data_IF_667800759064
#
_entry.id   IF_667800759064
#
_cell.length_a   1.000
_cell.length_b   1.000
_cell.length_c   1.000
_cell.angle_alpha   90.00
_cell.angle_beta   90.00
_cell.angle_gamma   90.00
#
_symmetry.space_group_name_H-M   'P 1'
#
loop_
_entity.id
_entity.type
_entity.pdbx_description
1 polymer ?
#
# COMPACT_ATOMS: atom_id res chain seq x y z
N UNK A 1 1.64 -18.12 -0.20
CA UNK A 1 0.67 -16.92 -0.35
C UNK A 1 1.79 -15.75 -1.09
N UNK A 2 0.89 -15.15 -2.51
CA UNK A 2 1.45 -14.22 -2.86
C UNK A 2 0.74 -13.40 -3.41
N UNK A 3 1.15 -11.86 -3.37
CA UNK A 3 0.80 -10.72 -3.85
C UNK A 3 0.76 -10.28 -5.07
N UNK A 4 0.05 -9.81 -5.86
CA UNK A 4 0.88 -9.23 -7.21
C UNK A 4 1.07 -7.39 -6.59
N UNK A 5 1.85 -6.74 -7.33
CA UNK A 5 2.04 -5.53 -7.17
C UNK A 5 0.83 -4.41 -7.67
N UNK A 6 0.21 -5.05 -8.78
CA UNK A 6 -1.32 -4.95 -9.85
C UNK A 6 -1.97 -4.90 -8.09
N UNK A 7 -2.43 -5.69 -7.56
CA UNK A 7 -3.51 -5.63 -6.59
C UNK A 7 -3.34 -4.55 -5.74
N UNK A 8 -2.40 -5.04 -5.00
CA UNK A 8 -1.39 -3.53 -4.24
C UNK A 8 -1.51 -2.46 -4.51
N UNK A 9 -1.82 -1.97 -5.93
CA UNK A 9 -1.82 -0.69 -6.39
C UNK A 9 -3.26 -0.42 -6.28
N UNK A 10 -3.53 -1.27 -7.00
CA UNK A 10 -5.54 -0.97 -7.01
C UNK A 10 -6.02 -0.61 -5.27
N UNK A 11 -5.56 -1.27 -4.19
CA UNK A 11 -5.85 -0.94 -2.74
C UNK A 11 -5.71 0.12 -2.59
N UNK A 12 -4.06 0.73 -3.19
CA UNK A 12 -3.61 1.74 -2.51
C UNK A 12 -4.52 3.18 -3.01
N UNK A 13 -4.59 3.04 -4.42
CA UNK A 13 -5.84 3.79 -4.90
C UNK A 13 -7.28 3.78 -3.75
N UNK A 14 -7.50 2.52 -3.88
CA UNK A 14 -8.66 2.53 -2.90
C UNK A 14 -8.77 3.55 -1.42
N UNK A 15 -7.92 3.34 -1.17
CA UNK A 15 -7.20 4.17 0.46
C UNK A 15 -7.50 5.63 0.16
N UNK A 16 -6.80 6.48 -0.81
CA UNK A 16 -7.10 7.50 -1.63
C UNK A 16 -8.48 8.21 -1.72
N UNK A 17 -9.28 7.36 -2.24
CA UNK A 17 -10.83 7.75 -1.90
C UNK A 17 -11.38 7.64 -0.66
N UNK A 18 -10.99 7.00 0.38
CA UNK A 18 -11.17 7.06 1.62
C UNK A 18 -10.34 7.98 2.46
N UNK A 19 -8.98 8.86 2.31
CA UNK A 19 -8.64 9.58 2.19
C UNK A 19 -9.37 11.17 2.37
N UNK A 20 -9.81 11.33 1.20
CA UNK A 20 -10.55 12.30 0.48
C UNK A 20 -12.15 12.52 1.57
N UNK A 21 -12.67 11.59 1.87
CA UNK A 21 -14.05 11.30 2.91
C UNK A 21 -13.32 12.41 4.15
N UNK A 22 -12.14 11.38 4.34
CA UNK A 22 -11.96 11.94 6.17
C UNK A 22 -10.66 13.83 5.89
N UNK A 23 -10.90 14.22 4.71
CA UNK A 23 -10.35 15.01 4.55
C UNK A 23 -9.93 16.21 5.32
N UNK A 24 -10.87 16.88 6.23
CA UNK A 24 -10.68 17.89 7.24
C UNK A 24 -11.00 17.42 8.55
N UNK A 25 -10.52 15.93 8.69
CA UNK A 25 -10.59 15.29 10.17
C UNK A 25 -9.47 14.79 10.24
N UNK A 26 -8.43 13.92 8.69
CA UNK A 26 -7.37 13.05 9.30
C UNK A 26 -6.63 13.77 10.17
N UNK A 27 -5.89 12.79 10.51
CA UNK A 27 -4.59 12.84 11.41
C UNK A 27 -3.32 13.01 10.57
N UNK A 28 -2.55 14.35 10.78
CA UNK A 28 -1.38 14.41 9.80
C UNK A 28 -0.31 13.23 9.83
N UNK A 29 -0.47 12.31 10.77
CA UNK A 29 0.49 10.93 10.87
C UNK A 29 -0.26 10.31 9.30
N UNK A 30 -1.08 10.20 9.19
CA UNK A 30 -1.75 9.20 7.83
C UNK A 30 -1.51 9.62 6.48
N UNK A 31 -1.19 11.19 6.63
CA UNK A 31 -0.51 11.93 5.26
C UNK A 31 0.72 11.00 5.06
N UNK A 32 1.36 10.66 6.14
CA UNK A 32 2.70 10.44 5.69
C UNK A 32 2.78 8.74 5.71
N UNK A 33 1.79 7.94 6.25
CA UNK A 33 1.61 6.86 5.86
C UNK A 33 1.14 6.43 4.50
N UNK A 34 -0.03 6.83 4.35
CA UNK A 34 -0.32 7.29 2.30
C UNK A 34 1.19 7.35 1.43
N UNK A 35 2.22 8.45 1.59
CA UNK A 35 3.18 8.22 1.07
C UNK A 35 4.24 7.12 1.43
N UNK A 36 4.37 6.99 2.07
CA UNK A 36 5.26 5.84 2.64
C UNK A 36 4.89 4.27 2.02
N UNK A 37 3.11 4.13 2.13
CA UNK A 37 2.37 3.05 1.15
C UNK A 37 2.91 3.09 -0.03
N UNK A 38 2.86 4.36 -0.84
CA UNK A 38 2.24 4.39 -2.08
C UNK A 38 4.06 4.33 -2.77
N UNK A 39 5.55 4.68 -1.68
CA UNK A 39 6.47 4.43 -2.00
C UNK A 39 6.78 3.49 -1.71
N UNK A 40 6.25 2.40 -1.21
CA UNK A 40 6.74 0.70 -1.21
C UNK A 40 6.36 0.24 -2.18
N UNK A 41 5.02 0.35 -2.30
CA UNK A 41 4.46 -0.08 -3.96
C UNK A 41 5.18 0.52 -5.40
N UNK A 42 5.80 1.41 -5.11
CA UNK A 42 6.35 1.55 -5.81
C UNK A 42 8.10 1.01 -5.98
N UNK A 43 8.29 0.58 -5.16
CA UNK A 43 10.04 0.00 -4.69
C UNK A 43 9.78 -1.60 -4.90
N UNK A 44 8.52 -1.97 -4.83
CA UNK A 44 7.88 -3.88 -4.73
C UNK A 44 7.94 -3.94 -6.05
N UNK A 45 8.91 -5.13 -5.90
CA UNK A 45 8.62 -6.54 -7.62
C UNK A 45 7.44 -6.65 -7.59
N UNK A 46 6.87 -7.28 -8.70
CA UNK A 46 6.19 -7.53 -9.33
C UNK A 46 5.16 -8.73 -8.66
N UNK A 47 5.63 -9.32 -8.08
CA UNK A 47 5.17 -10.59 -7.09
C UNK A 47 6.29 -10.54 -6.08
N UNK A 48 5.37 -10.63 -4.93
CA UNK A 48 5.29 -10.58 -3.40
C UNK A 48 4.90 -11.87 -3.22
N UNK A 49 6.14 -12.82 -2.65
CA UNK A 49 5.97 -13.96 -2.33
C UNK A 49 6.91 -14.43 -0.76
N UNK A 50 6.27 -14.90 -0.41
CA UNK A 50 7.32 -16.11 1.12
C UNK A 50 8.20 -16.74 0.77
N UNK A 51 9.01 -16.89 1.21
CA UNK A 51 10.65 -17.01 0.72
C UNK A 51 10.45 -18.41 1.21
N UNK A 52 10.78 -19.86 0.46
CA UNK A 52 10.59 -21.04 0.86
C UNK A 52 11.29 -21.17 2.28
N UNK A 53 10.83 -21.89 3.05
CA UNK A 53 11.80 -22.62 4.51
C UNK A 53 12.59 -23.55 3.77
N UNK A 54 13.74 -23.68 3.92
CA UNK A 54 14.39 -24.76 3.73
C UNK A 54 14.62 -25.89 4.91
N UNK A 55 14.21 -26.49 4.97
CA UNK A 55 14.75 -27.86 5.80
C UNK A 55 16.55 -28.20 5.92
#
# INVERSE_FOLDING_TARGET
MSVGRKAGTSEARAHEEQFDVFFDRLPKEFIFERELLRSRLWRSPEKWELAHEAH
#
